data_IF_199017756804
#
_entry.id   IF_199017756804
#
_cell.length_a   1.000
_cell.length_b   1.000
_cell.length_c   1.000
_cell.angle_alpha   90.00
_cell.angle_beta   90.00
_cell.angle_gamma   90.00
#
_symmetry.space_group_name_H-M   'P 1'
#
loop_
_entity.id
_entity.type
_entity.pdbx_description
1 polymer ?
#
# COMPACT_ATOMS: atom_id res chain seq x y z
N UNK A 1 14.13 -54.88 26.75
CA UNK A 1 12.87 -53.97 26.82
C UNK A 1 13.40 -52.77 26.50
N UNK A 2 13.45 -52.46 25.28
CA UNK A 2 13.88 -50.98 24.61
C UNK A 2 12.57 -50.05 24.54
N UNK A 3 12.92 -48.98 25.13
CA UNK A 3 11.71 -47.89 25.74
C UNK A 3 12.06 -47.00 24.13
N UNK A 4 11.36 -46.95 22.96
CA UNK A 4 11.40 -45.96 22.22
C UNK A 4 10.71 -44.56 22.55
N UNK A 5 11.50 -43.93 23.09
CA UNK A 5 10.85 -42.39 22.65
C UNK A 5 10.53 -41.89 21.81
N UNK A 6 8.92 -41.68 21.14
CA UNK A 6 8.81 -41.51 20.17
C UNK A 6 8.66 -39.57 20.43
N UNK A 7 9.71 -39.79 19.85
CA UNK A 7 9.96 -38.27 19.02
C UNK A 7 8.46 -37.77 18.59
N UNK A 8 8.29 -36.95 19.01
CA UNK A 8 6.85 -36.11 18.81
C UNK A 8 7.69 -35.57 17.38
N UNK A 9 7.11 -35.52 16.08
CA UNK A 9 7.11 -34.74 14.92
C UNK A 9 6.46 -33.85 15.15
N UNK A 10 7.00 -32.48 15.63
CA UNK A 10 6.96 -30.98 15.58
C UNK A 10 6.21 -31.29 14.37
N UNK A 11 4.76 -30.98 13.84
CA UNK A 11 4.43 -30.50 12.75
C UNK A 11 4.92 -29.51 12.03
N UNK A 12 5.92 -28.93 11.34
CA UNK A 12 6.69 -28.24 10.87
C UNK A 12 5.79 -27.06 10.20
N UNK A 13 5.55 -26.49 11.68
CA UNK A 13 4.10 -24.79 11.02
C UNK A 13 4.86 -24.31 9.25
N UNK A 14 4.04 -25.12 8.70
CA UNK A 14 3.86 -24.59 6.92
C UNK A 14 4.42 -23.07 6.83
N UNK A 15 5.12 -22.63 6.11
CA UNK A 15 5.73 -21.38 5.71
C UNK A 15 5.43 -21.40 4.18
N UNK A 16 5.05 -20.00 3.91
CA UNK A 16 5.35 -19.47 2.72
C UNK A 16 5.98 -17.88 2.88
N UNK A 17 6.78 -17.66 1.66
CA UNK A 17 7.42 -16.38 2.04
C UNK A 17 7.05 -15.61 0.87
N UNK A 18 6.99 -14.47 0.40
CA UNK A 18 6.29 -13.62 -0.92
C UNK A 18 7.07 -12.75 -1.01
N UNK A 19 7.42 -12.05 -2.11
CA UNK A 19 8.21 -10.60 -2.56
C UNK A 19 7.08 -10.06 -3.29
N UNK A 20 6.81 -9.08 -2.99
CA UNK A 20 5.65 -8.02 -3.83
C UNK A 20 6.01 -7.08 -3.80
N UNK A 21 5.11 -5.64 -4.03
CA UNK A 21 5.62 -4.15 -4.84
C UNK A 21 6.82 -4.50 -5.48
N UNK A 22 7.60 -3.02 -5.30
CA UNK A 22 8.24 -2.48 -6.52
C UNK A 22 9.24 -3.51 -7.10
N UNK A 23 9.89 -4.47 -6.20
CA UNK A 23 10.94 -5.26 -6.98
C UNK A 23 10.08 -6.16 -8.05
N UNK A 24 8.73 -6.46 -7.90
CA UNK A 24 8.00 -7.49 -8.66
C UNK A 24 7.27 -6.97 -9.63
N UNK A 25 7.32 -5.31 -9.77
CA UNK A 25 6.86 -4.87 -10.85
C UNK A 25 7.61 -4.27 -11.68
N UNK A 26 9.19 -4.72 -11.05
CA UNK A 26 10.19 -4.08 -12.11
C UNK A 26 10.31 -2.27 -12.13
N UNK A 27 9.72 -1.69 -10.96
CA UNK A 27 9.55 0.00 -10.97
C UNK A 27 10.54 0.30 -9.68
N UNK A 28 11.94 -0.60 -9.26
CA UNK A 28 12.64 -0.26 -8.28
C UNK A 28 13.22 0.79 -8.66
N UNK A 29 13.82 1.46 -7.09
CA UNK A 29 14.80 2.88 -7.27
C UNK A 29 15.83 2.78 -5.88
N UNK A 30 16.58 3.23 -5.62
CA UNK A 30 17.23 3.86 -4.56
C UNK A 30 16.72 3.94 -3.49
N UNK A 31 15.50 3.93 -3.15
CA UNK A 31 14.38 4.22 -1.82
C UNK A 31 13.11 3.13 -1.85
N UNK A 32 13.60 2.47 -2.79
CA UNK A 32 12.98 0.81 -2.66
C UNK A 32 13.33 0.47 -1.72
N UNK A 33 11.94 -0.55 -0.69
CA UNK A 33 12.56 -1.19 0.31
C UNK A 33 11.79 -2.87 -0.65
N UNK A 34 12.48 -4.09 0.13
CA UNK A 34 11.79 -4.98 -0.07
C UNK A 34 10.60 -5.39 0.66
N UNK A 35 9.41 -5.40 -0.08
CA UNK A 35 8.16 -5.83 0.57
C UNK A 35 8.03 -7.32 0.30
N UNK A 36 7.90 -7.51 1.99
CA UNK A 36 8.04 -9.27 1.70
C UNK A 36 6.68 -9.47 3.10
N UNK A 37 6.23 -10.64 2.27
CA UNK A 37 4.88 -11.30 3.33
C UNK A 37 5.08 -12.43 3.64
N UNK A 38 5.24 -13.09 4.85
CA UNK A 38 5.14 -13.90 5.15
C UNK A 38 3.86 -14.52 5.41
N UNK A 39 3.70 -16.21 5.59
CA UNK A 39 2.11 -16.62 6.01
C UNK A 39 2.56 -17.82 7.03
N UNK A 40 2.56 -17.86 8.11
CA UNK A 40 2.38 -18.77 8.92
C UNK A 40 1.80 -18.73 9.98
N UNK A 41 1.38 -20.33 10.45
CA UNK A 41 0.35 -19.89 11.72
C UNK A 41 1.19 -19.88 13.16
N UNK A 42 0.63 -19.16 13.95
CA UNK A 42 1.13 -18.44 15.16
C UNK A 42 2.11 -17.60 14.89
N UNK A 43 3.13 -17.52 16.15
CA UNK A 43 4.34 -16.66 16.18
C UNK A 43 5.17 -17.59 15.58
N UNK A 44 6.43 -16.94 14.53
CA UNK A 44 7.62 -17.57 14.39
C UNK A 44 8.54 -16.70 14.63
N UNK A 45 9.49 -17.10 15.65
CA UNK A 45 10.29 -16.00 15.81
C UNK A 45 11.97 -15.61 14.79
N UNK A 46 11.80 -16.55 13.71
CA UNK A 46 12.60 -16.35 12.63
C UNK A 46 12.21 -15.26 12.40
N UNK A 47 10.94 -14.56 12.19
CA UNK A 47 10.03 -13.75 11.12
C UNK A 47 10.11 -12.45 12.07
N UNK A 48 10.83 -11.28 11.73
CA UNK A 48 11.39 -10.04 11.81
C UNK A 48 9.83 -9.04 11.52
N UNK A 49 8.82 -8.99 12.04
CA UNK A 49 7.90 -8.16 11.59
C UNK A 49 7.92 -6.56 11.56
N UNK A 50 9.10 -6.00 11.30
CA UNK A 50 9.64 -4.58 10.62
C UNK A 50 9.68 -5.17 9.43
N UNK A 51 10.00 -6.19 8.85
CA UNK A 51 10.40 -7.02 7.50
C UNK A 51 9.73 -7.41 7.24
N UNK A 52 8.99 -8.04 7.71
CA UNK A 52 7.28 -9.11 6.57
C UNK A 52 6.44 -7.97 7.40
N UNK A 53 5.44 -8.19 6.57
CA UNK A 53 3.99 -8.68 6.57
C UNK A 53 3.62 -10.24 7.04
N UNK A 54 3.64 -10.07 8.20
CA UNK A 54 3.16 -11.79 8.89
C UNK A 54 1.70 -11.85 8.98
N UNK A 55 0.97 -12.65 8.05
CA UNK A 55 -0.38 -13.31 8.30
C UNK A 55 -0.76 -14.60 8.21
N UNK A 56 -1.75 -14.95 9.14
CA UNK A 56 -2.00 -15.96 8.79
C UNK A 56 -2.59 -16.74 7.78
N UNK A 57 -3.06 -18.01 7.39
CA UNK A 57 -3.28 -18.33 6.17
C UNK A 57 -5.19 -18.09 6.16
N UNK A 58 -5.59 -18.43 7.46
CA UNK A 58 -6.95 -17.92 7.31
C UNK A 58 -7.30 -16.06 6.76
N UNK A 59 -6.33 -15.54 7.59
CA UNK A 59 -6.63 -14.03 7.65
C UNK A 59 -6.48 -13.53 5.87
N UNK A 60 -5.49 -14.35 5.54
CA UNK A 60 -5.25 -14.09 3.86
C UNK A 60 -6.74 -14.77 3.19
N UNK A 61 -6.87 -15.31 3.18
CA UNK A 61 -8.45 -15.56 3.22
C UNK A 61 -9.71 -15.33 3.08
N UNK A 62 -9.59 -14.65 4.75
CA UNK A 62 -10.69 -13.12 4.17
C UNK A 62 -10.48 -11.88 3.62
N UNK A 63 -9.14 -11.71 3.80
CA UNK A 63 -9.02 -10.87 2.75
C UNK A 63 -9.25 -11.09 1.10
N UNK A 64 -9.25 -12.18 0.53
CA UNK A 64 -9.40 -12.59 -0.35
C UNK A 64 -11.09 -12.86 -0.80
N UNK A 65 -11.30 -13.08 0.16
CA UNK A 65 -13.12 -13.61 -0.12
C UNK A 65 -13.76 -11.84 0.18
N UNK A 66 -13.01 -11.04 0.98
CA UNK A 66 -13.55 -9.55 0.65
C UNK A 66 -13.31 -8.57 -0.50
N UNK A 67 -12.28 -9.18 -1.43
CA UNK A 67 -11.66 -8.68 -2.44
C UNK A 67 -11.08 -7.55 -2.16
N UNK A 68 -10.20 -7.45 -1.03
CA UNK A 68 -9.79 -6.56 -0.51
C UNK A 68 -8.47 -5.95 -1.39
N UNK A 69 -8.50 -4.59 -1.44
CA UNK A 69 -7.16 -3.93 -1.95
C UNK A 69 -5.59 -4.63 -1.78
N UNK A 70 -5.41 -4.95 -0.75
CA UNK A 70 -4.05 -5.82 -0.48
C UNK A 70 -4.26 -7.00 -0.93
N UNK A 71 -5.30 -7.76 -0.91
CA UNK A 71 -5.37 -9.29 -1.30
C UNK A 71 -5.03 -8.56 -3.41
N UNK A 72 -5.83 -7.85 -3.62
CA UNK A 72 -6.17 -7.85 -5.51
C UNK A 72 -4.31 -7.18 -5.33
N UNK A 73 -3.67 -6.64 -4.73
CA UNK A 73 -2.04 -6.50 -4.84
C UNK A 73 -1.30 -7.62 -4.86
N UNK A 74 -1.50 -8.24 -4.24
CA UNK A 74 -0.68 -9.68 -3.54
C UNK A 74 -0.95 -10.85 -4.71
N UNK A 75 -2.32 -10.53 -5.54
CA UNK A 75 -2.69 -11.32 -6.51
C UNK A 75 -2.04 -11.09 -7.45
N UNK A 76 -1.92 -9.78 -8.11
CA UNK A 76 -1.30 -9.20 -9.60
C UNK A 76 -0.20 -8.92 -9.22
N UNK A 77 0.95 -8.73 -8.34
CA UNK A 77 2.31 -8.55 -8.19
C UNK A 77 3.22 -9.41 -7.35
N UNK A 78 2.52 -10.75 -6.25
CA UNK A 78 3.88 -11.06 -5.39
C UNK A 78 4.39 -12.40 -6.39
N UNK A 79 5.15 -12.58 -5.92
CA UNK A 79 6.48 -13.86 -6.25
C UNK A 79 6.49 -14.72 -5.20
N UNK A 80 6.29 -16.06 -5.32
CA UNK A 80 7.06 -17.00 -4.31
C UNK A 80 8.55 -16.60 -4.05
N UNK A 81 9.04 -16.85 -3.07
CA UNK A 81 10.24 -17.10 -2.56
C UNK A 81 10.65 -17.87 -1.99
N UNK A 82 9.55 -18.46 -1.21
CA UNK A 82 9.61 -19.64 -0.28
C UNK A 82 8.37 -20.39 -0.12
N UNK A 83 8.61 -21.77 0.09
CA UNK A 83 7.30 -22.64 0.37
C UNK A 83 7.93 -23.95 1.32
N UNK A 84 7.89 -23.91 2.13
CA UNK A 84 8.31 -25.38 2.77
C UNK A 84 7.37 -26.24 2.40
N UNK A 85 6.24 -26.79 1.84
CA UNK A 85 4.88 -27.85 0.92
C UNK A 85 5.16 -27.96 0.01
N UNK A 86 6.54 -26.73 -0.93
CA UNK A 86 6.67 -26.52 -2.50
C UNK A 86 5.37 -26.09 -3.59
N UNK A 87 4.24 -25.86 -2.35
CA UNK A 87 3.08 -24.86 -2.80
C UNK A 87 3.49 -23.71 -3.06
N UNK A 88 2.30 -23.29 -3.86
CA UNK A 88 2.16 -21.59 -4.23
C UNK A 88 0.82 -20.69 -3.59
N UNK A 89 0.91 -20.69 -2.55
CA UNK A 89 -0.62 -20.74 -1.47
C UNK A 89 -1.77 -19.93 -2.56
N UNK A 90 -0.77 -18.60 -2.37
CA UNK A 90 -1.77 -17.55 -3.14
C UNK A 90 -1.97 -17.86 -4.66
N UNK A 91 -1.05 -18.35 -4.94
CA UNK A 91 -1.52 -18.98 -6.65
C UNK A 91 -2.50 -19.89 -6.45
N UNK A 92 -2.61 -20.89 -5.65
CA UNK A 92 -4.12 -21.88 -5.50
C UNK A 92 -5.57 -21.08 -4.99
N UNK A 93 -5.20 -19.80 -4.61
CA UNK A 93 -6.36 -18.97 -4.18
C UNK A 93 -7.45 -18.59 -5.58
N UNK A 94 -6.21 -18.45 -6.16
CA UNK A 94 -6.56 -17.63 -7.63
C UNK A 94 -7.19 -16.10 -7.42
N UNK A 95 -7.82 -15.54 -8.05
CA UNK A 95 -7.86 -14.06 -7.97
C UNK A 95 -8.97 -14.00 -6.74
N UNK A 96 -8.95 -12.79 -5.98
CA UNK A 96 -9.53 -12.40 -5.00
C UNK A 96 -10.56 -12.02 -5.63
N UNK A 97 -11.96 -11.74 -4.74
CA UNK A 97 -13.52 -11.23 -5.06
C UNK A 97 -13.41 -9.43 -5.51
N UNK A 98 -14.34 -9.34 -6.15
CA UNK A 98 -14.64 -8.17 -6.19
C UNK A 98 -14.80 -7.13 -5.43
N UNK A 99 -13.67 -5.97 -5.95
CA UNK A 99 -13.61 -4.98 -5.24
C UNK A 99 -14.89 -3.76 -4.82
N UNK A 100 -14.98 -4.19 -4.09
CA UNK A 100 -16.55 -3.18 -3.63
C UNK A 100 -16.21 -1.93 -2.66
N UNK A 101 -15.09 -2.14 -2.57
CA UNK A 101 -15.16 -1.05 -0.81
C UNK A 101 -14.39 0.63 -1.28
N UNK A 102 -14.84 0.49 -2.71
CA UNK A 102 -14.01 1.68 -3.36
C UNK A 102 -14.55 2.97 -2.81
N UNK A 103 -15.99 3.56 -2.61
CA UNK A 103 -16.67 4.60 -2.36
C UNK A 103 -16.33 4.63 -0.33
N UNK A 104 -16.50 4.06 -0.34
CA UNK A 104 -15.37 4.03 1.75
C UNK A 104 -14.29 4.25 1.79
N UNK A 105 -13.32 3.18 1.16
CA UNK A 105 -11.77 3.77 1.18
C UNK A 105 -11.58 4.69 0.33
N UNK A 106 -12.12 5.55 -0.33
CA UNK A 106 -11.95 7.07 -1.10
C UNK A 106 -12.08 7.88 -0.07
N UNK A 107 -13.40 7.76 0.42
CA UNK A 107 -13.78 8.75 1.63
C UNK A 107 -12.97 8.51 2.79
N UNK A 108 -12.57 7.77 3.59
CA UNK A 108 -11.59 7.86 4.67
C UNK A 108 -10.18 8.35 4.24
N UNK A 109 -9.90 7.99 3.00
CA UNK A 109 -8.55 9.08 2.59
C UNK A 109 -8.49 10.26 2.21
N UNK A 110 -10.02 10.75 1.68
CA UNK A 110 -10.57 12.20 1.11
C UNK A 110 -10.08 12.82 2.94
N UNK A 111 -10.80 12.25 3.89
CA UNK A 111 -10.78 12.95 5.50
C UNK A 111 -9.39 13.00 5.64
N UNK A 112 -8.65 11.75 5.74
CA UNK A 112 -7.12 12.13 5.30
C UNK A 112 -6.38 12.98 5.01
N UNK A 113 -7.00 13.23 3.68
CA UNK A 113 -5.71 14.24 2.71
C UNK A 113 -6.84 15.71 3.26
N UNK A 114 -7.84 15.75 3.34
CA UNK A 114 -8.32 17.38 4.13
C UNK A 114 -7.71 17.63 5.22
N UNK A 115 -7.47 16.73 6.50
CA UNK A 115 -7.40 17.15 7.84
C UNK A 115 -5.56 17.58 7.74
N UNK A 116 -4.71 16.20 6.47
CA UNK A 116 -3.66 17.27 6.64
C UNK A 116 -3.18 18.04 6.22
N UNK A 117 -4.43 18.80 5.06
CA UNK A 117 -3.89 19.79 4.01
C UNK A 117 -4.31 21.19 5.35
N UNK A 118 -5.52 21.18 6.12
CA UNK A 118 -6.22 21.81 6.93
C UNK A 118 -5.00 22.21 7.82
N UNK A 119 -4.29 21.48 8.52
CA UNK A 119 -3.00 21.43 9.67
C UNK A 119 -1.82 21.96 8.93
N UNK A 120 -1.69 22.27 7.89
CA UNK A 120 -0.83 22.59 6.80
C UNK A 120 -1.54 24.40 6.73
N UNK A 121 -2.54 24.61 6.06
CA UNK A 121 -3.09 25.97 6.38
C UNK A 121 -3.06 26.78 7.50
N UNK A 122 -3.48 25.83 8.78
CA UNK A 122 -3.27 26.61 10.10
C UNK A 122 -1.89 26.49 10.75
N UNK A 123 -0.96 26.15 10.16
CA UNK A 123 0.72 26.10 10.55
C UNK A 123 1.23 24.77 11.66
N UNK A 124 0.95 23.52 10.97
CA UNK A 124 1.46 22.37 11.62
C UNK A 124 2.64 22.30 12.16
N UNK A 125 3.09 21.95 13.67
CA UNK A 125 4.49 21.89 13.65
C UNK A 125 5.04 20.95 13.17
N UNK A 126 4.78 20.24 11.52
CA UNK A 126 5.88 19.36 11.43
C UNK A 126 4.69 18.93 9.64
N UNK A 127 5.30 20.29 9.00
CA UNK A 127 5.04 20.06 7.84
C UNK A 127 5.18 18.72 6.28
N UNK A 128 6.90 18.20 6.98
CA UNK A 128 7.01 16.74 6.65
C UNK A 128 6.22 15.88 6.62
N UNK A 129 5.57 15.61 8.14
CA UNK A 129 4.61 14.87 8.57
C UNK A 129 3.03 14.84 7.52
N UNK A 130 2.55 15.75 7.41
CA UNK A 130 1.52 16.64 6.61
C UNK A 130 1.40 15.96 5.45
N UNK A 131 3.11 16.54 4.71
CA UNK A 131 2.86 16.14 3.08
C UNK A 131 2.99 14.77 3.22
N UNK A 132 3.60 13.79 4.15
CA UNK A 132 3.60 12.40 3.37
C UNK A 132 2.34 11.83 3.75
N UNK A 133 1.41 12.43 4.76
CA UNK A 133 -0.33 11.97 4.87
C UNK A 133 -0.93 12.52 3.50
N UNK A 134 -0.40 13.69 2.95
CA UNK A 134 -1.28 14.06 1.63
C UNK A 134 -0.65 12.55 0.92
N UNK A 135 0.76 12.07 0.76
CA UNK A 135 0.72 10.99 -0.27
C UNK A 135 0.39 10.48 -0.05
N UNK A 136 0.20 9.83 1.14
CA UNK A 136 -0.73 8.60 1.61
C UNK A 136 -1.87 8.51 1.05
N UNK A 137 -2.88 9.26 1.15
CA UNK A 137 -3.98 9.65 0.85
C UNK A 137 -4.33 9.66 -0.69
N UNK A 138 -3.58 10.54 -1.60
CA UNK A 138 -3.47 10.87 -2.91
C UNK A 138 -3.28 9.26 -3.40
N UNK A 139 -2.34 8.24 -3.38
CA UNK A 139 -1.81 6.94 -4.02
C UNK A 139 -2.91 6.16 -3.71
N UNK A 140 -3.23 6.03 -1.94
CA UNK A 140 -4.59 5.47 -1.86
C UNK A 140 -5.82 5.61 -2.69
N UNK A 141 -6.21 6.69 -2.88
CA UNK A 141 -7.24 7.20 -3.75
C UNK A 141 -7.56 6.50 -5.11
N UNK A 142 -5.67 7.05 -5.25
CA UNK A 142 -6.22 6.17 -7.08
C UNK A 142 -5.96 5.05 -7.08
N UNK A 143 -4.84 4.68 -6.19
CA UNK A 143 -5.49 2.73 -5.91
C UNK A 143 -6.62 2.32 -5.92
N UNK A 144 -7.70 2.34 -5.14
CA UNK A 144 -8.94 2.10 -4.50
C UNK A 144 -9.78 2.50 -6.32
N UNK A 145 -9.51 3.68 -6.79
CA UNK A 145 -10.41 4.26 -8.02
C UNK A 145 -10.09 3.58 -8.94
N UNK A 146 -8.64 2.77 -9.35
CA UNK A 146 -7.81 2.31 -10.18
C UNK A 146 -8.50 0.71 -10.47
N UNK A 147 -8.72 0.47 -9.13
CA UNK A 147 -9.45 -1.09 -8.86
C UNK A 147 -10.74 -1.13 -9.49
N UNK A 148 -11.07 -0.33 -8.54
CA UNK A 148 -12.72 -0.03 -9.09
C UNK A 148 -13.05 0.56 -10.50
N UNK A 149 -12.54 1.36 -11.30
CA UNK A 149 -13.06 1.90 -12.45
C UNK A 149 -12.05 1.64 -13.94
N UNK A 150 -11.08 1.09 -13.43
CA UNK A 150 -10.16 0.86 -14.82
C UNK A 150 -10.14 -0.60 -15.32
N UNK A 151 -9.25 -0.74 -16.12
CA UNK A 151 -9.34 -2.32 -16.72
C UNK A 151 -7.73 -2.89 -16.05
N UNK A 152 -6.96 -1.96 -16.03
CA UNK A 152 -5.60 -2.24 -15.09
C UNK A 152 -5.70 -1.38 -13.83
N UNK A 153 -5.25 -2.08 -12.75
CA UNK A 153 -4.99 -1.08 -11.19
C UNK A 153 -3.73 -0.98 -11.29
N UNK A 154 -3.61 0.10 -10.25
CA UNK A 154 -2.41 0.47 -10.22
C UNK A 154 -1.82 0.83 -8.73
N UNK A 155 -0.70 0.04 -8.06
CA UNK A 155 -0.38 0.36 -6.81
C UNK A 155 1.34 0.24 -5.94
N UNK A 156 1.50 1.11 -7.38
CA UNK A 156 2.56 2.17 -7.44
C UNK A 156 2.89 3.52 -6.29
N UNK A 157 4.12 3.76 -6.01
CA UNK A 157 3.77 5.19 -5.51
C UNK A 157 3.90 6.48 -6.73
N UNK A 158 3.84 6.39 -8.07
CA UNK A 158 3.19 7.00 -9.21
C UNK A 158 1.56 6.72 -9.23
N UNK A 159 1.25 6.02 -8.28
CA UNK A 159 -0.31 5.55 -9.04
C UNK A 159 -0.82 6.62 -9.39
N UNK A 160 -1.37 7.24 -8.75
CA UNK A 160 -2.07 9.49 -9.25
C UNK A 160 -1.71 9.53 -10.36
N UNK A 161 -0.46 9.27 -10.95
CA UNK A 161 -0.17 10.25 -11.82
C UNK A 161 -0.16 8.94 -13.15
N UNK A 162 -0.83 7.50 -13.00
CA UNK A 162 -0.79 6.78 -13.65
C UNK A 162 -2.48 6.52 -14.32
N UNK A 163 -3.02 7.48 -14.00
CA UNK A 163 -4.49 7.00 -14.14
C UNK A 163 -5.19 7.57 -15.69
N UNK A 164 -4.11 7.57 -16.52
CA UNK A 164 -4.47 8.26 -17.93
C UNK A 164 -4.56 9.69 -17.97
N UNK A 165 -6.34 10.00 -18.51
CA UNK A 165 -6.78 11.09 -18.56
C UNK A 165 -7.54 11.94 -16.82
N UNK A 166 -7.13 10.98 -16.51
CA UNK A 166 -7.67 11.10 -14.81
C UNK A 166 -6.40 10.81 -13.64
N UNK A 167 -5.33 11.58 -14.63
CA UNK A 167 -4.23 11.71 -13.58
C UNK A 167 -3.95 12.64 -12.61
N UNK A 168 -3.34 12.63 -11.66
CA UNK A 168 -3.37 13.91 -10.85
C UNK A 168 -3.15 15.45 -11.29
N UNK A 169 -3.22 16.40 -11.25
CA UNK A 169 -2.92 17.64 -11.69
C UNK A 169 -1.95 18.53 -10.71
N UNK A 170 -0.78 17.82 -10.51
CA UNK A 170 0.07 18.14 -9.45
C UNK A 170 1.74 18.46 -10.65
N UNK A 171 2.61 19.41 -9.86
CA UNK A 171 4.03 19.77 -10.79
C UNK A 171 4.71 18.28 -10.36
N UNK A 172 5.80 18.29 -11.17
CA UNK A 172 6.56 17.07 -10.63
C UNK A 172 7.92 17.73 -9.78
N UNK A 173 7.97 19.02 -9.49
CA UNK A 173 8.49 19.28 -8.12
C UNK A 173 7.46 18.77 -7.24
N UNK A 174 6.89 19.20 -6.81
CA UNK A 174 5.53 19.18 -5.70
C UNK A 174 5.61 17.48 -5.38
N UNK A 175 5.36 17.19 -6.40
CA UNK A 175 5.26 15.56 -6.27
C UNK A 175 6.27 14.64 -5.92
N UNK A 176 7.60 15.54 -5.80
CA UNK A 176 8.95 15.16 -5.56
C UNK A 176 8.92 15.16 -3.82
N UNK A 177 8.59 16.36 -3.99
CA UNK A 177 8.10 16.74 -2.48
C UNK A 177 7.29 16.00 -1.36
N UNK A 178 6.61 15.83 -1.89
CA UNK A 178 5.63 14.68 -1.15
C UNK A 178 6.62 13.11 -1.25
N UNK A 179 6.50 12.66 -1.82
CA UNK A 179 7.23 11.12 -2.11
C UNK A 179 8.62 11.77 -0.84
N UNK A 180 9.30 12.33 -0.68
CA UNK A 180 10.68 12.75 0.01
C UNK A 180 10.01 12.88 1.18
N UNK A 181 8.88 13.56 1.20
CA UNK A 181 8.19 13.82 2.91
C UNK A 181 8.13 12.73 3.66
N UNK A 182 7.23 11.80 2.74
CA UNK A 182 6.64 10.45 2.81
C UNK A 182 7.79 9.59 3.35
N UNK A 183 8.76 9.31 2.64
CA UNK A 183 10.74 8.71 2.87
C UNK A 183 10.58 8.71 4.31
N UNK A 184 11.19 10.42 4.68
CA UNK A 184 11.47 10.87 5.64
C UNK A 184 10.71 10.41 6.68
N UNK A 185 9.27 10.79 6.71
CA UNK A 185 8.50 10.50 7.53
C UNK A 185 8.19 8.63 7.89
N UNK A 186 8.18 8.07 6.89
CA UNK A 186 8.10 6.61 7.60
C UNK A 186 9.17 5.93 7.77
N UNK A 187 10.91 6.29 7.36
CA UNK A 187 11.84 5.30 7.64
C UNK A 187 13.06 6.32 8.03
N UNK A 188 12.66 7.61 8.46
CA UNK A 188 13.87 8.73 8.66
C UNK A 188 15.17 8.53 7.67
N UNK A 189 14.91 8.18 6.53
CA UNK A 189 16.10 8.24 5.48
C UNK A 189 15.46 9.24 3.98
N UNK A 190 16.52 9.68 3.09
CA UNK A 190 15.93 10.69 2.25
C UNK A 190 16.63 11.95 2.46
N UNK A 191 17.09 12.73 1.70
CA UNK A 191 16.85 14.50 1.85
C UNK A 191 16.02 15.03 2.41
N UNK A 192 16.56 16.52 3.09
CA UNK A 192 15.50 17.13 4.00
C UNK A 192 14.73 17.87 2.65
N UNK A 193 13.30 18.26 2.84
CA UNK A 193 12.65 18.46 1.91
C UNK A 193 12.58 20.38 1.51
N UNK A 194 13.68 20.74 2.00
CA UNK A 194 13.83 21.88 1.90
C UNK A 194 12.83 23.08 2.94
N UNK A 195 13.28 24.38 2.88
CA UNK A 195 12.56 25.38 2.58
C UNK A 195 11.33 25.42 1.56
N UNK A 196 10.02 24.81 2.01
CA UNK A 196 9.17 24.92 1.46
C UNK A 196 7.98 26.44 1.86
N UNK A 197 7.86 27.08 0.49
CA UNK A 197 7.10 27.96 0.58
C UNK A 197 5.83 27.75 0.28
N UNK A 198 4.82 28.01 1.68
CA UNK A 198 3.71 26.93 2.33
C UNK A 198 2.44 28.00 1.14
N UNK A 199 2.72 29.04 0.80
CA UNK A 199 1.63 29.99 0.27
C UNK A 199 1.37 28.93 -1.24
N UNK A 200 2.50 28.75 -2.08
CA UNK A 200 2.52 28.15 -3.42
C UNK A 200 2.14 26.46 -3.39
N UNK A 201 2.70 26.36 -2.44
CA UNK A 201 1.97 24.84 -1.62
C UNK A 201 0.81 24.61 -1.75
N UNK A 202 -0.39 25.52 -0.73
CA UNK A 202 -1.38 25.40 -0.42
C UNK A 202 -1.58 25.52 -2.09
N UNK A 203 -1.92 26.47 -2.76
CA UNK A 203 -2.36 26.99 -4.06
C UNK A 203 -2.27 25.04 -4.77
N UNK A 204 -1.32 24.79 -5.07
CA UNK A 204 -0.85 23.29 -6.32
C UNK A 204 -1.83 21.91 -5.24
N UNK A 205 -1.93 22.67 -3.97
CA UNK A 205 -2.90 21.05 -3.24
C UNK A 205 -4.00 21.89 -2.93
N UNK A 206 -4.66 22.46 -4.04
CA UNK A 206 -6.12 23.01 -3.92
C UNK A 206 -6.54 22.30 -4.99
N UNK A 207 -5.75 22.39 -6.64
CA UNK A 207 -5.87 21.22 -7.32
C UNK A 207 -5.97 19.89 -7.15
N UNK A 208 -5.05 19.28 -5.98
CA UNK A 208 -5.50 18.17 -6.00
C UNK A 208 -6.41 17.55 -4.87
N UNK A 209 -6.69 18.70 -3.92
CA UNK A 209 -8.01 18.55 -3.65
C UNK A 209 -9.08 18.11 -4.60
N UNK A 210 -9.28 19.20 -5.35
CA UNK A 210 -10.49 19.15 -6.81
C UNK A 210 -10.39 17.15 -7.37
N UNK A 211 -9.34 17.09 -7.62
CA UNK A 211 -8.98 15.94 -7.95
C UNK A 211 -8.72 15.03 -7.21
N UNK A 212 -8.84 15.19 -5.65
CA UNK A 212 -9.79 14.22 -4.86
C UNK A 212 -11.08 14.04 -4.67
N UNK A 213 -12.18 15.04 -4.74
CA UNK A 213 -12.94 15.09 -4.54
C UNK A 213 -13.87 14.53 -5.80
N UNK A 214 -13.33 14.88 -7.22
CA UNK A 214 -14.26 14.19 -8.38
C UNK A 214 -13.75 12.60 -8.19
N UNK A 215 -12.47 12.01 -8.20
CA UNK A 215 -12.79 10.89 -7.98
C UNK A 215 -13.83 10.12 -7.02
N UNK A 216 -14.06 10.60 -5.87
CA UNK A 216 -14.42 10.19 -4.35
C UNK A 216 -15.85 9.94 -5.35
N UNK A 217 -16.23 11.55 -5.81
CA UNK A 217 -17.93 11.49 -6.31
C UNK A 217 -18.20 9.96 -7.34
N UNK A 218 -17.32 9.82 -8.34
CA UNK A 218 -17.15 8.93 -9.41
C UNK A 218 -17.22 7.43 -8.93
N UNK A 219 -16.11 6.84 -7.77
CA UNK A 219 -16.32 5.87 -7.05
C UNK A 219 -17.29 5.59 -6.09
N UNK A 220 -18.31 6.60 -5.66
CA UNK A 220 -19.86 6.31 -4.83
C UNK A 220 -20.78 6.37 -6.02
N UNK A 221 -20.60 6.92 -7.13
CA UNK A 221 -21.70 6.70 -8.04
C UNK A 221 -21.23 5.54 -8.86
N UNK A 222 -20.42 4.79 -9.03
CA UNK A 222 -20.49 3.81 -10.09
C UNK A 222 -19.29 2.43 -9.65
N UNK A 223 -19.11 2.52 -8.15
CA UNK A 223 -18.29 1.53 -7.74
C UNK A 223 -18.39 1.15 -6.07
#
# INVERSE_FOLDING_TARGET
>A
MFRFNSYQETELAVMHIYAFGSICRGDISVDSDVDLLALVEGRDPRLDPDKFSIYSYKRIKELWASGNAFAWHLALESKLIYSEDVGDFLKGLGMPSEYVGAADDCRRFRTIFESALLSIQEGTPSVVFELSTIFLAIRNIATCYSLAMLPSPTFGRDSARKLGPRSIPISDPLYSILMRARLLSTRGVGDDIGEVDTSKLVEELDGCRQWVNQLCAEAETHG
#
